data_IF_850599145004
#
_entry.id   IF_850599145004
#
_cell.length_a   1.000
_cell.length_b   1.000
_cell.length_c   1.000
_cell.angle_alpha   90.00
_cell.angle_beta   90.00
_cell.angle_gamma   90.00
#
_symmetry.space_group_name_H-M   'P 1'
#
loop_
_entity.id
_entity.type
_entity.pdbx_description
1 polymer ?
#
# COMPACT_ATOMS: atom_id res chain seq x y z
N UNK A 1 8.73 13.91 9.62
CA UNK A 1 7.30 13.61 9.16
C UNK A 1 6.83 12.12 9.58
N UNK A 2 7.80 11.00 9.19
CA UNK A 2 7.24 9.46 9.15
C UNK A 2 6.94 9.45 11.02
N UNK A 3 7.97 10.05 11.64
CA UNK A 3 7.08 9.54 13.02
C UNK A 3 5.91 10.10 13.76
N UNK A 4 5.51 11.49 13.29
CA UNK A 4 4.13 12.14 13.15
C UNK A 4 3.11 11.04 13.09
N UNK A 5 3.08 10.51 11.80
CA UNK A 5 2.45 9.69 10.74
C UNK A 5 2.53 8.34 11.28
N UNK A 6 3.10 8.19 12.18
CA UNK A 6 3.22 6.65 12.85
C UNK A 6 2.25 6.90 14.07
N UNK A 7 2.67 7.99 15.00
CA UNK A 7 1.43 8.08 15.97
C UNK A 7 0.30 8.16 15.41
N UNK A 8 0.26 8.74 14.97
CA UNK A 8 -1.29 8.71 14.22
C UNK A 8 -2.11 7.67 13.95
N UNK A 9 -1.64 6.64 13.34
CA UNK A 9 -1.68 5.70 12.81
C UNK A 9 -1.93 4.63 14.14
N UNK A 10 -0.91 4.90 15.28
CA UNK A 10 -1.06 4.23 16.51
C UNK A 10 -2.40 4.90 17.28
N UNK A 11 -2.98 5.85 17.17
CA UNK A 11 -4.09 6.31 17.65
C UNK A 11 -5.20 6.20 16.68
N UNK A 12 -4.86 6.42 15.51
CA UNK A 12 -5.96 5.75 14.36
C UNK A 12 -6.55 4.07 15.04
N UNK A 13 -5.45 3.33 14.76
CA UNK A 13 -5.90 1.66 15.80
C UNK A 13 -6.53 1.92 17.30
N UNK A 14 -6.24 2.80 17.95
CA UNK A 14 -6.44 2.61 19.53
C UNK A 14 -8.08 3.56 19.05
N UNK A 15 -8.36 4.45 18.53
CA UNK A 15 -10.29 5.12 18.12
C UNK A 15 -11.10 3.88 18.10
N UNK A 16 -9.95 2.75 16.77
CA UNK A 16 -10.99 1.99 15.85
C UNK A 16 -11.19 0.95 17.14
N UNK A 17 -10.14 0.62 17.68
CA UNK A 17 -10.42 -0.46 18.80
C UNK A 17 -9.90 -0.26 20.15
N UNK A 18 -10.65 0.71 21.22
CA UNK A 18 -10.63 0.95 22.09
C UNK A 18 -9.59 0.06 23.23
N UNK A 19 -10.45 -1.11 23.05
CA UNK A 19 -9.33 -2.38 23.89
C UNK A 19 -8.56 -2.91 23.19
N UNK A 20 -7.79 -2.21 22.01
CA UNK A 20 -6.43 -2.89 21.80
C UNK A 20 -5.41 -2.80 22.24
N UNK A 21 -4.90 -3.93 23.22
CA UNK A 21 -3.87 -4.11 23.79
C UNK A 21 -2.28 -3.62 23.26
N UNK A 22 -1.22 -3.28 24.05
CA UNK A 22 0.09 -3.05 23.67
C UNK A 22 0.23 -4.32 22.30
N UNK A 23 0.46 -5.58 22.79
CA UNK A 23 0.79 -6.64 21.85
C UNK A 23 0.06 -6.34 20.18
N UNK A 24 -1.16 -6.47 20.01
CA UNK A 24 -1.88 -6.42 19.01
C UNK A 24 -1.14 -4.65 18.75
N UNK A 25 -1.25 -3.76 19.48
CA UNK A 25 -0.93 -2.33 18.94
C UNK A 25 0.41 -2.40 18.12
N UNK A 26 1.30 -3.32 18.72
CA UNK A 26 2.68 -3.25 17.75
C UNK A 26 2.71 -4.56 16.49
N UNK A 27 1.68 -5.12 16.51
CA UNK A 27 1.79 -6.03 15.07
C UNK A 27 0.54 -5.33 14.56
N UNK A 28 -0.09 -4.33 14.45
CA UNK A 28 -0.60 -3.45 13.92
C UNK A 28 -0.02 -2.33 12.95
N UNK A 29 1.52 -2.14 13.65
CA UNK A 29 2.60 -1.01 13.28
C UNK A 29 3.85 -1.64 12.80
N UNK A 30 3.81 -3.01 12.50
CA UNK A 30 4.67 -3.70 11.87
C UNK A 30 3.99 -4.97 10.84
N UNK A 31 2.79 -4.97 10.71
CA UNK A 31 1.96 -5.44 9.36
C UNK A 31 1.49 -4.18 8.33
N UNK A 32 1.35 -2.72 9.04
CA UNK A 32 1.54 -1.87 7.78
C UNK A 32 2.73 -1.61 7.39
N UNK A 33 3.53 -1.98 8.06
CA UNK A 33 5.18 -1.40 7.02
C UNK A 33 5.29 -3.20 6.69
N UNK A 34 5.08 -4.01 6.89
CA UNK A 34 5.30 -5.79 6.14
C UNK A 34 4.64 -5.59 4.69
N UNK A 35 3.03 -5.01 4.61
CA UNK A 35 2.26 -5.36 3.96
C UNK A 35 2.91 -3.89 3.23
N UNK A 36 3.27 -2.89 3.40
CA UNK A 36 3.76 -1.92 2.78
C UNK A 36 4.70 -1.85 1.41
N UNK A 37 5.42 -2.99 2.86
CA UNK A 37 6.75 -3.12 1.95
C UNK A 37 6.71 -3.93 0.61
N UNK A 38 6.11 -5.05 1.01
CA UNK A 38 5.41 -6.18 -0.19
C UNK A 38 4.74 -5.44 -1.21
N UNK A 39 4.02 -4.27 -1.09
CA UNK A 39 3.56 -3.92 -2.87
C UNK A 39 3.74 -2.63 -3.02
N UNK A 40 4.86 -2.22 -2.45
CA UNK A 40 5.77 -0.72 -2.36
C UNK A 40 6.96 -0.87 -2.57
N UNK A 41 7.48 -2.01 -2.31
CA UNK A 41 9.28 -2.14 -1.37
C UNK A 41 9.80 -0.99 -1.15
N UNK A 42 8.94 0.01 -0.04
CA UNK A 42 9.28 0.57 0.97
C UNK A 42 8.58 0.49 2.10
N UNK A 43 9.28 0.68 3.07
CA UNK A 43 8.13 0.80 4.66
C UNK A 43 7.36 2.20 4.72
N UNK A 44 6.18 1.83 5.74
CA UNK A 44 5.56 3.33 5.72
C UNK A 44 5.92 4.06 6.65
N UNK A 45 6.60 4.11 7.92
CA UNK A 45 6.98 4.37 8.64
C UNK A 45 8.47 4.24 9.10
N UNK A 46 9.32 3.58 8.20
CA UNK A 46 10.84 3.91 8.21
C UNK A 46 11.23 2.88 9.63
N UNK A 47 10.16 2.19 10.05
CA UNK A 47 10.88 1.50 11.43
C UNK A 47 11.86 0.60 10.88
N UNK A 48 12.74 0.60 11.89
CA UNK A 48 13.49 -0.75 12.59
C UNK A 48 12.92 -1.44 13.49
N UNK A 49 12.93 -2.47 13.12
CA UNK A 49 12.56 -3.87 13.92
C UNK A 49 13.16 -4.67 14.87
N UNK A 50 12.97 -5.04 16.02
CA UNK A 50 13.48 -5.91 16.96
C UNK A 50 12.82 -7.27 16.72
N UNK A 51 13.53 -8.13 17.15
CA UNK A 51 13.16 -9.70 17.24
C UNK A 51 12.63 -9.55 18.68
N UNK A 52 11.22 -9.91 19.24
CA UNK A 52 11.02 -9.85 20.72
C UNK A 52 10.53 -11.29 20.71
N UNK A 53 10.34 -11.48 22.03
CA UNK A 53 9.45 -12.88 22.27
C UNK A 53 7.81 -13.05 22.08
N UNK A 54 7.58 -11.69 21.77
CA UNK A 54 5.89 -11.91 21.29
C UNK A 54 6.10 -11.19 19.44
N UNK A 55 6.79 -11.64 18.72
CA UNK A 55 7.22 -10.93 17.59
C UNK A 55 8.36 -10.14 17.41
N UNK A 56 7.88 -9.10 16.16
CA UNK A 56 8.82 -7.91 16.30
C UNK A 56 7.92 -6.92 16.38
N UNK A 57 9.13 -6.30 16.65
CA UNK A 57 8.29 -4.76 17.60
C UNK A 57 9.49 -3.60 17.06
N UNK A 58 8.26 -2.32 16.68
CA UNK A 58 9.21 -1.13 16.08
C UNK A 58 9.75 -0.45 18.21
N UNK A 59 10.74 -0.21 18.59
CA UNK A 59 11.72 0.19 19.46
C UNK A 59 10.90 1.68 20.04
N UNK A 60 10.65 2.49 18.48
CA UNK A 60 10.13 3.63 18.97
C UNK A 60 8.38 3.79 19.75
N UNK A 61 7.72 2.86 19.19
CA UNK A 61 6.54 3.12 19.17
C UNK A 61 6.47 1.98 20.71
N UNK A 62 6.88 0.98 20.80
CA UNK A 62 7.07 0.00 21.93
C UNK A 62 7.31 1.25 23.18
N UNK A 63 8.74 2.10 23.02
CA UNK A 63 9.11 3.35 24.01
C UNK A 63 7.78 4.08 24.48
N UNK A 64 6.69 4.79 23.13
CA UNK A 64 5.94 5.43 23.39
C UNK A 64 4.39 4.84 23.82
N UNK A 65 4.39 3.52 23.56
CA UNK A 65 3.20 2.96 24.31
C UNK A 65 3.72 2.62 26.08
N UNK A 66 4.72 2.73 26.43
CA UNK A 66 5.46 2.75 27.83
C UNK A 66 5.19 3.57 29.03
N UNK A 67 4.33 4.78 28.54
CA UNK A 67 3.90 5.57 29.11
C UNK A 67 3.18 6.52 28.56
N UNK A 68 2.55 6.80 29.57
CA UNK A 68 1.43 8.16 29.29
C UNK A 68 2.16 9.66 28.90
N UNK A 69 1.73 9.77 27.85
CA UNK A 69 2.22 10.98 26.65
C UNK A 69 1.20 12.27 26.46
N UNK A 70 2.02 13.21 25.75
CA UNK A 70 0.82 13.93 24.67
C UNK A 70 -0.23 13.60 24.05
N UNK A 71 0.14 12.93 23.67
CA UNK A 71 -1.02 12.26 22.59
C UNK A 71 -1.90 10.88 22.76
N UNK A 72 -1.90 10.29 24.23
CA UNK A 72 -2.45 9.07 24.95
C UNK A 72 -1.92 9.25 26.33
N UNK A 73 -2.73 8.58 27.24
CA UNK A 73 -3.22 8.12 28.56
C UNK A 73 -2.53 6.52 28.31
N UNK A 74 -1.54 6.13 29.15
CA UNK A 74 -1.38 4.38 29.53
C UNK A 74 -2.37 4.49 31.11
N UNK A 75 -2.67 3.36 31.00
CA UNK A 75 -3.00 2.61 32.35
C UNK A 75 -2.50 1.21 32.65
N UNK A 76 -1.51 0.97 33.38
CA UNK A 76 -0.87 -0.70 33.46
C UNK A 76 -1.75 -0.91 34.75
N UNK A 77 -2.61 -2.40 34.41
CA UNK A 77 -2.81 -3.35 34.95
C UNK A 77 -2.35 -4.68 35.35
N UNK A 78 -1.73 -5.05 36.52
CA UNK A 78 -0.97 -6.45 36.29
C UNK A 78 -2.65 -7.61 36.07
N UNK A 79 -2.72 -8.24 35.18
CA UNK A 79 -3.37 -9.54 34.98
C UNK A 79 -3.15 -10.78 35.81
N UNK A 80 -4.13 -10.99 37.00
CA UNK A 80 -3.94 -12.66 37.36
C UNK A 80 -3.66 -13.43 36.38
N UNK A 81 -2.80 -14.02 36.40
CA UNK A 81 -2.83 -15.40 35.48
C UNK A 81 -4.12 -16.40 36.04
N UNK A 82 -4.48 -16.99 35.29
CA UNK A 82 -5.85 -17.96 35.29
C UNK A 82 -5.37 -19.32 35.82
N UNK A 83 -4.16 -19.39 36.26
CA UNK A 83 -3.92 -20.41 37.03
C UNK A 83 -2.69 -19.78 37.50
N UNK A 84 -2.32 -20.60 39.25
CA UNK A 84 -0.91 -20.43 39.70
C UNK A 84 0.33 -20.92 38.70
N UNK A 85 -0.05 -21.31 37.18
CA UNK A 85 1.51 -21.61 36.85
C UNK A 85 1.37 -20.51 35.77
N UNK A 86 0.47 -19.85 35.79
CA UNK A 86 0.43 -18.55 34.36
C UNK A 86 1.23 -17.55 35.32
N UNK A 87 2.44 -16.64 34.62
CA UNK A 87 2.81 -15.83 34.84
C UNK A 87 1.74 -14.40 35.02
N UNK A 88 1.85 -13.59 35.67
CA UNK A 88 1.15 -12.36 36.00
C UNK A 88 1.96 -11.46 34.25
N UNK A 89 1.01 -11.00 33.99
CA UNK A 89 1.08 -10.23 32.54
C UNK A 89 0.68 -8.78 32.54
N UNK A 90 1.24 -7.79 31.97
CA UNK A 90 0.86 -6.31 32.67
C UNK A 90 -0.17 -6.07 31.31
N UNK A 91 -1.22 -5.47 31.35
CA UNK A 91 -2.29 -5.00 30.62
C UNK A 91 -2.81 -3.66 30.15
N UNK A 92 -2.24 -3.20 29.25
CA UNK A 92 -2.35 -2.10 28.83
C UNK A 92 -3.47 -1.67 28.34
N UNK A 93 -3.87 -0.37 28.75
CA UNK A 93 -5.41 0.28 28.51
C UNK A 93 -4.87 1.46 27.69
N UNK A 94 -5.20 2.47 26.30
CA UNK A 94 -4.81 3.12 26.33
C UNK A 94 -6.10 4.29 25.53
N UNK A 95 -6.07 5.53 26.13
CA UNK A 95 -6.84 6.32 26.36
C UNK A 95 -6.39 7.55 25.45
N UNK A 96 -7.00 7.83 24.15
CA UNK A 96 -6.32 9.40 23.01
C UNK A 96 -6.79 9.99 23.69
N UNK A 97 -5.89 10.90 23.70
CA UNK A 97 -6.07 12.77 24.40
C UNK A 97 -5.88 13.81 23.07
N UNK A 98 -5.52 13.42 21.70
CA UNK A 98 -5.78 13.99 20.89
C UNK A 98 -6.19 13.46 19.58
N UNK A 99 -7.40 13.88 18.64
CA UNK A 99 -7.91 13.58 17.23
C UNK A 99 -7.00 13.01 16.56
N UNK A 100 -6.86 12.05 15.82
CA UNK A 100 -6.58 11.50 14.83
C UNK A 100 -6.58 12.34 13.50
N UNK A 101 -5.69 13.25 13.25
CA UNK A 101 -5.31 13.55 11.99
C UNK A 101 -5.24 12.98 10.85
N UNK A 102 -6.00 12.46 10.48
CA UNK A 102 -6.58 11.43 8.89
C UNK A 102 -5.59 12.11 7.56
N UNK A 103 -5.48 13.64 7.47
CA UNK A 103 -5.16 14.20 6.36
C UNK A 103 -3.68 13.59 5.85
N UNK A 104 -2.95 13.12 7.22
CA UNK A 104 -1.19 12.51 7.02
C UNK A 104 -1.49 11.21 6.19
N UNK A 105 -2.50 10.55 6.19
CA UNK A 105 -2.66 9.50 5.61
C UNK A 105 -3.50 9.24 4.01
N UNK A 106 -2.96 8.71 2.87
CA UNK A 106 -3.60 8.26 1.71
C UNK A 106 -5.09 7.44 2.14
N UNK A 107 -5.85 7.36 0.93
CA UNK A 107 -6.71 6.39 1.36
C UNK A 107 -6.50 5.01 1.30
N UNK A 108 -5.27 4.89 0.69
CA UNK A 108 -4.85 3.66 0.18
C UNK A 108 -4.75 3.27 2.16
N UNK A 109 -3.33 3.88 2.67
CA UNK A 109 -3.20 3.58 4.09
C UNK A 109 -3.80 3.61 4.68
N UNK A 110 -5.72 4.40 4.77
CA UNK A 110 -6.26 4.60 5.64
C UNK A 110 -6.95 2.97 5.84
N UNK A 111 -7.14 2.67 4.30
CA UNK A 111 -7.85 1.19 3.63
C UNK A 111 -7.04 0.28 4.35
N UNK A 112 -5.23 0.30 4.27
CA UNK A 112 -4.75 -0.43 4.88
C UNK A 112 -4.58 -0.83 6.41
N UNK A 113 -4.96 0.08 7.02
CA UNK A 113 -4.92 0.25 8.42
C UNK A 113 -6.74 -0.66 9.50
N UNK A 114 -7.70 -0.22 8.11
CA UNK A 114 -8.75 -0.97 8.19
C UNK A 114 -8.67 -2.15 8.36
N UNK A 115 -7.82 -3.04 7.06
CA UNK A 115 -8.23 -4.01 6.76
C UNK A 115 -6.80 -5.05 8.28
N UNK A 116 -5.94 -4.16 8.20
CA UNK A 116 -5.02 -4.47 9.52
C UNK A 116 -6.03 -4.87 10.89
N UNK A 117 -6.47 -3.69 11.00
CA UNK A 117 -7.52 -3.64 12.09
C UNK A 117 -8.82 -5.06 11.95
N UNK A 118 -9.34 -4.74 11.24
CA UNK A 118 -9.95 -6.02 10.86
C UNK A 118 -9.51 -7.55 10.96
N UNK A 119 -8.64 -7.52 10.59
CA UNK A 119 -8.02 -8.98 10.41
C UNK A 119 -7.59 -9.29 11.83
N UNK A 120 -6.81 -8.39 12.67
CA UNK A 120 -6.60 -8.92 14.43
C UNK A 120 -8.21 -8.32 14.94
N UNK A 121 -9.33 -7.89 15.08
CA UNK A 121 -10.51 -7.73 15.92
C UNK A 121 -11.07 -9.08 16.19
N UNK A 122 -11.10 -9.37 17.21
CA UNK A 122 -11.48 -10.38 18.29
C UNK A 122 -10.60 -11.86 18.13
N UNK A 123 -9.30 -11.32 17.29
CA UNK A 123 -7.92 -12.49 17.61
C UNK A 123 -7.24 -12.16 19.41
N UNK A 124 -7.14 -13.16 19.79
CA UNK A 124 -6.15 -12.90 20.98
C UNK A 124 -4.87 -12.90 20.55
N UNK A 125 -3.89 -12.10 21.27
CA UNK A 125 -2.75 -11.32 21.58
C UNK A 125 -1.82 -12.75 20.89
N UNK A 126 -2.15 -13.84 21.84
CA UNK A 126 -1.26 -14.84 21.32
C UNK A 126 -1.34 -15.28 19.58
N UNK A 127 -2.22 -15.49 19.40
CA UNK A 127 -2.87 -15.88 18.01
C UNK A 127 -1.93 -14.84 16.98
N UNK A 128 -2.10 -13.55 16.90
CA UNK A 128 -1.69 -12.86 16.73
C UNK A 128 -0.29 -13.04 16.07
N UNK A 129 0.67 -12.97 17.25
CA UNK A 129 2.02 -13.25 17.83
C UNK A 129 2.46 -15.11 17.16
N UNK A 130 1.95 -15.67 17.48
CA UNK A 130 1.73 -16.79 16.80
C UNK A 130 2.64 -16.78 14.93
N UNK A 131 1.26 -15.90 14.67
CA UNK A 131 1.79 -15.62 13.11
C UNK A 131 2.73 -15.15 12.41
N UNK A 132 3.37 -14.47 13.34
CA UNK A 132 4.46 -13.61 13.29
C UNK A 132 5.74 -14.64 13.50
N UNK A 133 5.43 -15.79 14.59
CA UNK A 133 6.49 -16.81 14.43
C UNK A 133 7.03 -17.34 13.61
N UNK A 134 5.79 -17.40 12.54
CA UNK A 134 6.18 -18.29 11.28
C UNK A 134 7.01 -17.74 10.32
N UNK A 135 6.87 -16.72 10.59
CA UNK A 135 7.68 -15.94 9.42
C UNK A 135 9.14 -15.94 9.72
N UNK A 136 9.96 -15.83 8.64
CA UNK A 136 11.69 -16.58 8.56
C UNK A 136 12.32 -15.29 9.11
N UNK A 137 11.97 -13.39 9.33
CA UNK A 137 12.37 -12.51 9.98
C UNK A 137 12.32 -12.84 11.47
N UNK A 138 11.29 -13.54 11.49
CA UNK A 138 11.54 -14.01 13.11
C UNK A 138 12.19 -15.29 13.76
N UNK A 139 12.22 -16.41 12.81
CA UNK A 139 12.38 -17.85 13.23
C UNK A 139 14.16 -17.50 13.05
N UNK A 140 14.68 -16.86 12.24
CA UNK A 140 16.28 -16.69 12.00
C UNK A 140 16.78 -16.09 13.00
N UNK A 141 15.84 -15.11 13.56
CA UNK A 141 16.93 -14.44 14.71
C UNK A 141 16.67 -14.50 15.89
N UNK A 142 17.41 -13.77 16.95
CA UNK A 142 17.59 -14.22 18.62
C UNK A 142 16.67 -12.71 18.79
N UNK A 143 16.31 -12.83 20.15
CA UNK A 143 15.76 -11.70 21.31
C UNK A 143 16.64 -10.73 21.59
N UNK A 144 15.89 -9.40 20.72
CA UNK A 144 16.96 -8.81 21.04
C UNK A 144 17.64 -7.96 19.64
N UNK A 145 17.88 -8.79 18.72
CA UNK A 145 18.20 -8.58 17.43
C UNK A 145 17.76 -7.76 16.49
N UNK A 146 18.20 -6.74 15.95
CA UNK A 146 17.38 -6.09 14.49
C UNK A 146 17.52 -7.26 13.43
N UNK A 147 16.23 -7.09 12.89
CA UNK A 147 15.34 -7.82 11.61
C UNK A 147 15.85 -7.39 10.59
N UNK A 148 17.41 -7.33 9.78
CA UNK A 148 17.19 -6.55 8.32
C UNK A 148 16.46 -6.43 7.66
N UNK A 149 16.23 -4.83 7.01
CA UNK A 149 14.96 -4.44 6.12
C UNK A 149 15.21 -5.95 5.05
N UNK A 150 15.58 -6.40 4.28
CA UNK A 150 15.94 -7.14 3.75
C UNK A 150 15.05 -8.67 3.86
N UNK A 151 14.73 -9.01 4.85
CA UNK A 151 13.25 -10.16 5.50
C UNK A 151 12.34 -9.68 5.01
N UNK A 152 12.01 -8.50 5.09
CA UNK A 152 10.46 -7.77 4.91
C UNK A 152 10.07 -8.57 3.61
N UNK A 153 10.70 -8.62 2.41
CA UNK A 153 10.77 -9.32 1.51
C UNK A 153 9.97 -10.76 1.51
N UNK A 154 8.51 -11.26 1.61
CA UNK A 154 7.94 -12.09 1.73
C UNK A 154 8.26 -13.17 0.49
N UNK A 155 8.33 -14.52 0.93
CA UNK A 155 8.42 -15.48 -0.23
C UNK A 155 6.48 -15.78 -0.21
N UNK A 156 6.25 -16.39 -1.35
CA UNK A 156 5.46 -17.24 -1.72
C UNK A 156 4.32 -17.83 -0.72
N UNK A 157 5.18 -18.86 0.79
CA UNK A 157 4.75 -19.34 1.50
C UNK A 157 4.07 -18.27 2.46
N UNK A 158 4.95 -17.31 3.02
CA UNK A 158 5.12 -16.17 3.54
C UNK A 158 4.12 -15.70 3.11
N UNK A 159 3.53 -14.64 2.58
CA UNK A 159 2.55 -14.59 1.92
C UNK A 159 1.18 -14.85 1.94
N UNK A 160 1.02 -16.14 1.50
CA UNK A 160 -0.11 -17.09 1.38
C UNK A 160 -0.51 -17.60 3.03
N UNK A 161 0.64 -17.42 3.77
CA UNK A 161 0.18 -17.57 5.53
C UNK A 161 -0.21 -16.11 5.78
N UNK A 162 0.15 -15.13 5.39
CA UNK A 162 -0.56 -13.50 5.91
C UNK A 162 -2.02 -13.82 5.36
N UNK A 163 -1.88 -13.71 3.99
CA UNK A 163 -3.23 -13.69 3.42
C UNK A 163 -4.05 -14.82 4.11
N UNK A 164 -3.99 -16.41 4.51
CA UNK A 164 -4.47 -16.74 5.64
C UNK A 164 -5.30 -16.13 6.61
N UNK A 165 -4.60 -15.16 7.11
CA UNK A 165 -4.92 -14.46 8.02
C UNK A 165 -5.95 -13.21 7.95
N UNK A 166 -6.12 -12.84 6.93
CA UNK A 166 -6.79 -11.97 6.55
C UNK A 166 -6.39 -10.56 5.70
N UNK A 167 -5.25 -10.91 5.78
CA UNK A 167 -4.13 -9.63 5.44
C UNK A 167 -3.69 -9.76 3.79
N UNK A 168 -4.33 -9.34 2.76
CA UNK A 168 -4.20 -9.13 1.32
C UNK A 168 -3.02 -8.80 1.09
N UNK A 169 -1.95 -9.03 0.39
CA UNK A 169 -0.24 -8.50 0.31
C UNK A 169 -0.42 -8.76 -1.23
N UNK A 170 -0.75 -10.05 -1.50
CA UNK A 170 -0.55 -10.07 -3.00
C UNK A 170 -1.68 -9.70 -3.97
N UNK A 171 -1.32 -9.93 -5.63
CA UNK A 171 -2.00 -9.57 -6.88
C UNK A 171 -1.34 -9.03 -7.96
N UNK A 172 -2.32 -7.83 -8.18
CA UNK A 172 -2.02 -7.06 -9.52
C UNK A 172 -1.48 -5.96 -9.41
N UNK A 173 -1.84 -5.68 -8.05
CA UNK A 173 -1.70 -4.19 -7.49
C UNK A 173 -0.11 -4.48 -7.12
N UNK A 174 0.30 -5.19 -6.48
CA UNK A 174 1.55 -5.72 -5.85
C UNK A 174 2.67 -5.54 -7.27
N UNK A 175 2.24 -6.53 -8.16
CA UNK A 175 2.83 -6.83 -9.27
C UNK A 175 3.36 -5.29 -10.40
N UNK A 176 2.10 -4.54 -10.43
CA UNK A 176 2.33 -3.01 -10.89
C UNK A 176 2.86 -2.42 -10.10
N UNK A 177 2.74 -1.96 -8.68
CA UNK A 177 3.77 -1.16 -8.12
C UNK A 177 5.43 -1.35 -7.96
N UNK A 178 5.36 -3.03 -7.77
CA UNK A 178 6.84 -2.86 -7.97
C UNK A 178 7.35 -2.84 -9.12
N UNK A 179 7.30 -3.37 -10.14
CA UNK A 179 7.40 -3.15 -11.48
C UNK A 179 7.44 -1.47 -11.64
N UNK A 180 6.47 -0.25 -11.51
CA UNK A 180 6.48 0.60 -11.88
C UNK A 180 7.73 1.54 -11.12
N UNK A 181 7.20 1.36 -9.71
CA UNK A 181 8.30 1.89 -8.59
C UNK A 181 9.70 1.65 -8.90
N UNK A 182 10.29 0.67 -9.38
CA UNK A 182 12.03 0.20 -10.22
C UNK A 182 12.23 1.09 -11.12
N UNK A 183 11.06 0.90 -12.37
CA UNK A 183 10.94 1.49 -13.89
C UNK A 183 11.38 3.29 -12.70
N UNK A 184 10.25 4.09 -12.76
CA UNK A 184 10.77 5.09 -12.10
C UNK A 184 11.68 5.72 -11.31
N UNK A 185 12.54 4.95 -11.02
CA UNK A 185 13.63 5.23 -9.78
C UNK A 185 14.67 4.84 -10.88
N UNK A 186 14.67 3.83 -11.84
CA UNK A 186 15.63 3.87 -12.90
C UNK A 186 15.62 5.25 -13.43
N UNK A 187 14.74 5.89 -14.02
CA UNK A 187 14.58 6.71 -14.80
C UNK A 187 14.39 8.14 -14.48
N UNK A 188 14.75 8.34 -12.72
CA UNK A 188 14.35 9.47 -11.78
C UNK A 188 16.57 9.98 -11.52
N UNK A 189 17.65 8.57 -11.66
CA UNK A 189 18.51 8.86 -12.06
C UNK A 189 19.13 8.70 -13.36
N UNK A 190 18.41 9.42 -14.22
CA UNK A 190 18.96 8.99 -15.60
C UNK A 190 19.10 10.90 -15.81
N UNK A 191 20.04 10.67 -17.22
CA UNK A 191 20.70 12.23 -17.64
C UNK A 191 19.50 12.46 -18.46
N UNK A 192 18.52 13.49 -18.90
CA UNK A 192 17.51 13.95 -19.88
C UNK A 192 18.43 14.46 -20.93
N UNK A 193 18.18 13.92 -22.41
CA UNK A 193 16.53 13.39 -22.71
C UNK A 193 17.45 11.82 -22.72
N UNK A 194 16.07 10.94 -22.48
CA UNK A 194 16.23 9.28 -22.48
C UNK A 194 16.58 9.23 -24.46
N UNK A 195 17.15 8.33 -24.26
CA UNK A 195 17.21 7.74 -25.35
C UNK A 195 16.38 6.87 -25.82
N UNK A 196 16.39 6.74 -27.49
CA UNK A 196 15.02 5.75 -28.02
C UNK A 196 14.89 4.58 -27.45
N UNK A 197 15.90 3.72 -27.02
CA UNK A 197 16.08 2.45 -26.45
C UNK A 197 15.50 2.56 -24.90
N UNK A 198 15.50 3.25 -24.44
CA UNK A 198 15.04 3.60 -23.06
C UNK A 198 13.94 3.66 -23.19
N UNK A 199 12.99 4.50 -24.08
CA UNK A 199 11.97 4.58 -23.92
C UNK A 199 11.39 3.51 -24.42
N UNK A 200 11.38 2.48 -25.90
CA UNK A 200 10.83 1.47 -25.93
C UNK A 200 10.69 0.56 -25.34
N UNK A 201 11.89 0.67 -23.67
CA UNK A 201 11.62 -0.51 -22.94
C UNK A 201 10.56 -0.19 -21.60
N UNK A 202 10.44 1.00 -21.39
CA UNK A 202 9.18 1.79 -20.60
C UNK A 202 8.18 0.98 -21.63
N UNK A 203 7.85 1.35 -22.47
CA UNK A 203 6.47 1.17 -23.08
C UNK A 203 6.25 -0.12 -23.19
N UNK A 204 7.47 -1.50 -23.67
CA UNK A 204 7.31 -2.59 -23.20
C UNK A 204 6.34 -2.92 -21.95
N UNK A 205 6.99 -2.45 -20.71
CA UNK A 205 6.74 -2.48 -19.23
C UNK A 205 5.65 -2.24 -19.28
N UNK A 206 4.61 -1.00 -19.60
CA UNK A 206 3.31 -0.76 -19.85
C UNK A 206 2.61 -1.40 -20.79
N UNK A 207 3.00 -1.71 -21.83
CA UNK A 207 1.82 -2.63 -23.10
C UNK A 207 1.50 -4.38 -22.23
N UNK A 208 2.75 -4.28 -21.26
CA UNK A 208 2.63 -5.59 -20.72
C UNK A 208 1.90 -6.00 -19.79
N UNK A 209 1.87 -4.59 -18.65
CA UNK A 209 1.02 -4.39 -17.52
C UNK A 209 -0.39 -4.11 -18.37
N UNK A 210 -0.95 -3.41 -19.34
CA UNK A 210 -2.07 -3.29 -19.94
C UNK A 210 -2.86 -5.02 -20.24
N UNK A 211 -2.00 -5.32 -20.77
CA UNK A 211 -2.52 -7.00 -21.49
C UNK A 211 -2.84 -7.83 -19.86
N UNK A 212 -1.69 -7.59 -18.99
CA UNK A 212 -2.28 -8.38 -17.71
C UNK A 212 -3.05 -7.75 -16.45
N UNK A 213 -3.74 -6.67 -17.02
CA UNK A 213 -4.42 -6.09 -16.28
C UNK A 213 -5.90 -6.81 -15.88
N UNK A 214 -6.48 -7.03 -14.61
CA UNK A 214 -7.51 -8.15 -14.21
C UNK A 214 -8.78 -7.91 -14.45
N UNK A 215 -9.20 -7.90 -15.76
CA UNK A 215 -10.73 -7.60 -16.24
C UNK A 215 -11.35 -9.22 -15.78
N UNK A 216 -12.78 -9.11 -15.38
CA UNK A 216 -13.52 -7.74 -14.98
C UNK A 216 -13.29 -6.99 -13.31
N UNK A 217 -12.48 -8.19 -12.50
CA UNK A 217 -12.10 -7.96 -11.06
C UNK A 217 -11.65 -6.61 -10.80
N UNK A 218 -11.04 -5.54 -11.88
CA UNK A 218 -10.86 -4.24 -11.31
C UNK A 218 -11.16 -2.97 -12.50
N UNK A 219 -12.20 -4.00 -13.26
CA UNK A 219 -13.03 -2.72 -14.53
C UNK A 219 -13.42 -1.38 -13.50
N UNK A 220 -13.64 -1.62 -12.68
CA UNK A 220 -14.25 0.53 -12.15
C UNK A 220 -12.96 1.04 -11.93
N UNK A 221 -11.81 0.51 -11.98
CA UNK A 221 -10.34 1.63 -11.88
C UNK A 221 -9.67 1.54 -13.25
N UNK A 222 -10.39 0.59 -14.25
CA UNK A 222 -9.59 0.63 -16.16
C UNK A 222 -9.64 2.32 -16.42
N UNK A 223 -10.22 3.00 -16.19
CA UNK A 223 -10.53 3.94 -16.94
C UNK A 223 -8.95 5.04 -16.43
N UNK A 224 -9.39 4.94 -15.07
CA UNK A 224 -8.28 5.64 -14.61
C UNK A 224 -6.78 5.51 -14.31
N UNK A 225 -6.64 3.79 -14.64
CA UNK A 225 -5.39 3.44 -15.16
C UNK A 225 -5.37 3.87 -16.31
N UNK A 226 -6.04 3.65 -17.62
CA UNK A 226 -5.35 4.37 -19.00
C UNK A 226 -5.57 5.81 -18.81
N UNK A 227 -6.52 6.61 -18.26
CA UNK A 227 -6.06 8.11 -18.30
C UNK A 227 -3.96 8.19 -17.49
N UNK A 228 -3.79 7.41 -16.40
CA UNK A 228 -2.61 7.00 -15.75
C UNK A 228 -1.67 6.99 -16.80
N UNK A 229 -1.66 5.65 -17.65
CA UNK A 229 -1.13 5.08 -18.78
C UNK A 229 -0.34 6.74 -19.64
N UNK A 230 -1.44 7.37 -20.06
CA UNK A 230 -1.69 8.06 -21.30
C UNK A 230 -0.52 9.00 -20.66
N UNK A 231 -0.73 9.55 -19.10
CA UNK A 231 -0.29 10.87 -18.48
C UNK A 231 1.40 10.47 -18.17
N UNK A 232 1.22 9.32 -17.92
CA UNK A 232 2.76 8.83 -17.68
C UNK A 232 3.62 9.00 -19.07
N UNK A 233 3.04 8.07 -20.02
CA UNK A 233 3.67 8.59 -21.19
C UNK A 233 4.29 9.72 -21.70
N UNK A 234 3.35 10.71 -21.87
CA UNK A 234 3.75 11.71 -21.70
C UNK A 234 4.77 12.58 -20.83
N UNK A 235 4.76 12.62 -19.53
CA UNK A 235 5.54 12.87 -18.68
C UNK A 235 7.01 12.22 -19.15
N UNK A 236 7.15 10.84 -19.64
CA UNK A 236 8.33 10.36 -19.71
C UNK A 236 8.67 11.59 -20.92
N UNK A 237 8.30 12.29 -21.55
CA UNK A 237 8.73 12.79 -23.09
C UNK A 237 9.16 14.19 -23.09
N UNK A 238 8.19 14.70 -21.66
CA UNK A 238 8.38 16.17 -21.67
C UNK A 238 8.57 16.65 -20.11
N UNK A 239 8.72 15.92 -19.20
CA UNK A 239 8.84 15.88 -17.96
C UNK A 239 9.06 14.87 -17.59
N UNK A 240 10.07 14.32 -17.15
CA UNK A 240 10.34 13.07 -16.26
C UNK A 240 10.41 13.07 -15.03
N UNK A 241 10.56 14.24 -14.08
CA UNK A 241 10.71 14.53 -12.77
C UNK A 241 9.38 14.38 -12.28
N UNK A 242 8.50 14.47 -12.97
CA UNK A 242 6.91 14.24 -12.30
C UNK A 242 6.70 12.27 -12.18
N UNK A 243 7.24 11.54 -12.92
CA UNK A 243 7.30 10.67 -13.06
C UNK A 243 7.10 9.49 -12.04
N UNK A 244 8.30 9.62 -11.42
CA UNK A 244 7.91 8.88 -9.57
C UNK A 244 6.27 9.36 -9.14
N UNK A 245 6.35 10.36 -9.07
CA UNK A 245 5.21 11.39 -8.05
C UNK A 245 4.01 10.58 -8.90
N UNK A 246 3.57 10.49 -10.26
CA UNK A 246 2.45 9.73 -10.67
C UNK A 246 2.73 8.39 -10.58
N UNK A 247 3.82 7.82 -10.69
CA UNK A 247 3.69 6.19 -9.80
C UNK A 247 3.51 5.98 -8.66
N UNK A 248 3.58 6.87 -7.90
CA UNK A 248 3.21 6.53 -6.12
C UNK A 248 2.02 7.07 -6.33
N UNK A 249 1.19 8.45 -7.06
CA UNK A 249 -0.26 8.50 -7.04
C UNK A 249 -1.10 7.03 -7.44
N UNK A 250 -0.65 6.74 -8.51
CA UNK A 250 -1.25 5.57 -9.47
C UNK A 250 -1.49 4.20 -8.40
N UNK A 251 -0.13 3.79 -7.94
CA UNK A 251 -0.42 3.07 -6.77
C UNK A 251 -1.18 3.25 -5.82
N UNK A 252 -1.27 3.96 -5.04
CA UNK A 252 -2.10 4.69 -4.17
C UNK A 252 -3.77 3.87 -4.51
N UNK A 253 -3.98 4.61 -5.88
CA UNK A 253 -5.52 4.10 -6.03
C UNK A 253 -5.73 3.20 -6.48
N UNK A 254 -4.79 2.38 -7.22
CA UNK A 254 -4.36 0.71 -7.54
C UNK A 254 -5.01 0.19 -6.17
N UNK A 255 -3.99 0.05 -5.43
CA UNK A 255 -4.16 -0.31 -4.05
C UNK A 255 -5.71 -0.13 -3.10
N UNK A 256 -5.82 0.82 -3.10
CA UNK A 256 -7.29 1.41 -2.64
C UNK A 256 -8.44 0.70 -3.22
N UNK A 257 -8.08 1.12 -4.62
CA UNK A 257 -9.62 0.01 -5.33
C UNK A 257 -9.66 -1.03 -5.24
N UNK A 258 -7.99 -2.09 -5.35
CA UNK A 258 -8.17 -3.62 -5.72
C UNK A 258 -8.63 -3.73 -3.31
N UNK A 259 -8.60 -3.44 -2.68
CA UNK A 259 -9.12 -3.49 -1.42
C UNK A 259 -10.51 -3.43 -1.20
N UNK A 260 -11.03 -2.43 -1.88
CA UNK A 260 -12.27 -1.95 -1.65
C UNK A 260 -13.27 -3.19 -2.34
N UNK A 261 -12.12 -3.57 -3.42
CA UNK A 261 -12.89 -4.54 -4.35
C UNK A 261 -12.85 -6.08 -3.25
N UNK A 262 -12.00 -5.97 -2.75
CA UNK A 262 -11.91 -7.83 -2.63
C UNK A 262 -12.53 -7.70 -1.08
N UNK A 263 -12.50 -6.46 -0.03
CA UNK A 263 -13.44 -6.14 1.22
C UNK A 263 -14.47 -6.32 0.45
N UNK A 264 -15.14 -5.59 -0.25
CA UNK A 264 -16.56 -5.25 -0.16
C UNK A 264 -16.96 -4.31 0.68
N UNK A 265 -15.68 -3.31 1.40
CA UNK A 265 -16.25 -2.03 2.79
C UNK A 265 -16.41 -1.41 1.82
N UNK A 266 -16.67 -0.78 0.84
CA UNK A 266 -16.54 0.49 0.23
C UNK A 266 -18.11 0.11 -1.06
N UNK A 267 -18.46 0.72 -0.99
CA UNK A 267 -20.02 0.61 -1.36
C UNK A 267 -19.73 1.33 -3.08
N UNK A 268 -19.60 0.41 -4.03
CA UNK A 268 -19.96 0.53 -5.35
C UNK A 268 -19.88 1.93 -6.11
N UNK A 269 -21.13 2.93 -5.70
CA UNK A 269 -21.01 4.04 -6.42
C UNK A 269 -20.34 4.87 -5.77
N UNK A 270 -19.94 4.78 -4.35
CA UNK A 270 -18.39 5.50 -4.00
C UNK A 270 -17.12 5.63 -4.57
N UNK A 271 -16.98 3.82 -4.72
CA UNK A 271 -15.71 3.02 -5.56
C UNK A 271 -15.70 3.90 -6.78
N UNK A 272 -16.67 3.89 -7.39
CA UNK A 272 -16.56 4.03 -8.70
C UNK A 272 -16.54 6.06 -8.86
N UNK A 273 -17.12 7.01 -8.30
CA UNK A 273 -16.95 8.11 -8.18
C UNK A 273 -15.34 8.20 -7.67
N UNK A 274 -14.83 7.34 -6.82
CA UNK A 274 -13.39 7.84 -6.68
C UNK A 274 -12.46 7.60 -7.92
N UNK A 275 -13.04 6.05 -8.42
CA UNK A 275 -12.35 6.05 -9.89
C UNK A 275 -12.12 7.71 -10.79
N UNK A 276 -13.51 7.93 -10.85
CA UNK A 276 -13.42 9.07 -11.76
C UNK A 276 -12.74 10.53 -11.43
N UNK A 277 -12.34 10.51 -10.19
CA UNK A 277 -11.65 11.49 -9.23
C UNK A 277 -10.48 11.71 -9.29
N UNK A 278 -9.82 9.92 -9.87
CA UNK A 278 -8.54 9.61 -9.83
C UNK A 278 -8.01 10.05 -11.12
N UNK A 279 -9.13 9.57 -12.36
CA UNK A 279 -9.26 9.64 -13.87
C UNK A 279 -8.95 11.58 -13.95
N UNK A 280 -9.92 12.05 -13.66
CA UNK A 280 -10.15 13.49 -13.56
C UNK A 280 -8.46 14.24 -12.99
N UNK A 281 -8.23 13.79 -12.30
CA UNK A 281 -6.83 14.57 -11.53
C UNK A 281 -5.52 13.65 -13.02
N UNK A 282 -5.30 12.47 -13.40
CA UNK A 282 -4.40 12.29 -14.04
C UNK A 282 -4.22 13.31 -15.75
N UNK A 283 -6.06 13.28 -15.85
CA UNK A 283 -6.20 14.19 -17.40
C UNK A 283 -5.50 15.41 -16.95
N UNK A 284 -5.86 16.24 -15.79
CA UNK A 284 -5.66 17.83 -15.67
C UNK A 284 -3.97 17.65 -15.49
N UNK A 285 -3.40 16.80 -14.53
CA UNK A 285 -1.93 16.71 -15.05
C UNK A 285 -1.52 16.60 -16.60
N UNK A 286 -2.05 15.99 -17.24
CA UNK A 286 -1.44 15.67 -18.79
C UNK A 286 -2.04 17.18 -19.15
N UNK A 287 -3.34 17.54 -18.90
CA UNK A 287 -3.27 19.10 -19.37
C UNK A 287 -2.13 20.04 -19.23
N UNK A 288 -1.52 20.03 -17.97
CA UNK A 288 -0.53 20.57 -17.77
C UNK A 288 0.78 20.69 -18.30
N UNK A 289 1.20 19.58 -18.47
CA UNK A 289 2.48 19.14 -19.53
C UNK A 289 2.26 19.91 -20.72
N UNK A 290 1.31 19.73 -21.39
CA UNK A 290 0.91 20.05 -22.80
C UNK A 290 1.17 22.05 -22.30
N UNK A 291 0.30 22.31 -22.14
CA UNK A 291 0.03 23.73 -21.10
C UNK A 291 1.69 24.39 -21.26
N UNK A 292 2.24 23.71 -20.21
CA UNK A 292 3.76 24.31 -20.02
C UNK A 292 4.98 23.64 -21.30
N UNK A 293 4.49 23.06 -21.91
CA UNK A 293 5.43 21.75 -23.88
C UNK A 293 4.53 22.46 -24.84
N UNK A 294 4.11 23.61 -24.77
CA UNK A 294 3.33 23.81 -26.27
C UNK A 294 3.93 23.91 -27.55
N UNK A 295 5.58 24.24 -27.56
CA UNK A 295 6.36 23.93 -28.56
C UNK A 295 6.44 22.19 -28.94
N UNK A 296 6.01 21.51 -28.47
CA UNK A 296 5.88 20.15 -28.63
C UNK A 296 4.34 20.00 -29.07
N UNK A 297 3.55 20.71 -29.05
CA UNK A 297 2.06 20.21 -29.28
C UNK A 297 1.74 19.39 -31.09
N UNK A 298 3.20 20.05 -31.33
CA UNK A 298 3.27 20.18 -33.12
C UNK A 298 4.16 18.44 -33.71
N UNK A 299 4.70 17.87 -32.79
CA UNK A 299 4.95 16.71 -32.80
C UNK A 299 4.59 15.88 -32.29
N UNK A 300 3.65 15.33 -31.55
CA UNK A 300 2.70 14.46 -31.05
C UNK A 300 1.19 14.28 -32.05
N UNK A 301 1.58 14.28 -33.29
CA UNK A 301 0.38 14.56 -34.32
C UNK A 301 -0.08 12.83 -34.22
N UNK A 302 -1.19 12.87 -33.54
CA UNK A 302 -2.60 12.14 -34.01
C UNK A 302 -3.25 11.20 -34.64
N UNK A 303 -1.93 9.86 -34.68
CA UNK A 303 -2.31 9.19 -35.54
C UNK A 303 -2.16 7.81 -34.23
N UNK A 304 -1.20 7.58 -34.07
CA UNK A 304 -0.49 6.81 -33.22
C UNK A 304 -1.12 6.36 -31.73
N UNK A 305 -0.96 7.78 -31.06
CA UNK A 305 -1.66 7.93 -29.79
C UNK A 305 -3.59 7.57 -29.82
N UNK A 306 -3.79 7.97 -31.06
CA UNK A 306 -5.48 8.09 -31.20
C UNK A 306 -5.89 6.70 -31.59
N UNK A 307 -4.94 5.96 -32.21
CA UNK A 307 -5.13 4.30 -33.13
C UNK A 307 -4.58 3.59 -31.47
N UNK A 308 -4.13 4.08 -30.91
CA UNK A 308 -3.47 3.19 -29.49
C UNK A 308 -4.79 3.13 -28.60
N UNK A 309 -5.44 4.39 -28.52
CA UNK A 309 -6.65 4.77 -27.31
C UNK A 309 -7.76 3.82 -28.03
N UNK A 310 -7.99 4.02 -29.60
CA UNK A 310 -9.08 2.99 -30.00
C UNK A 310 -9.19 1.80 -29.59
N UNK A 311 -7.94 1.18 -29.94
CA UNK A 311 -7.42 -0.22 -29.84
C UNK A 311 -7.50 -0.52 -28.28
N UNK A 312 -7.87 0.37 -27.23
CA UNK A 312 -7.48 -0.19 -25.91
C UNK A 312 -8.92 0.06 -25.77
N UNK A 313 -9.62 0.56 -26.42
CA UNK A 313 -11.12 1.10 -26.15
C UNK A 313 -11.86 -0.27 -26.55
N UNK A 314 -11.52 -0.47 -27.92
CA UNK A 314 -12.16 -1.61 -28.25
C UNK A 314 -11.77 -3.33 -27.53
N UNK A 315 -10.24 -2.98 -26.98
CA UNK A 315 -10.20 -4.32 -26.24
C UNK A 315 -10.86 -4.84 -24.81
N UNK A 316 -11.30 -3.53 -24.16
CA UNK A 316 -11.93 -3.19 -23.24
C UNK A 316 -13.34 -3.88 -23.50
N UNK A 317 -14.12 -3.58 -24.43
CA UNK A 317 -15.29 -3.54 -24.98
C UNK A 317 -15.69 -5.03 -25.39
N UNK A 318 -14.57 -5.96 -25.96
CA UNK A 318 -14.01 -6.77 -26.76
C UNK A 318 -14.27 -7.75 -25.19
N UNK A 319 -13.45 -7.31 -23.83
CA UNK A 319 -13.19 -8.14 -22.32
C UNK A 319 -14.40 -8.07 -21.78
N UNK A 320 -15.16 -7.23 -22.15
CA UNK A 320 -16.51 -6.75 -21.07
C UNK A 320 -17.18 -7.89 -21.86
N UNK A 321 -17.36 -8.17 -23.24
CA UNK A 321 -18.57 -8.98 -24.37
C UNK A 321 -17.83 -10.31 -24.13
N UNK A 322 -16.92 -10.72 -23.43
CA UNK A 322 -16.79 -12.41 -23.78
C UNK A 322 -17.17 -13.13 -22.23
N UNK A 323 -17.97 -14.41 -22.59
CA UNK A 323 -18.63 -14.87 -21.62
C UNK A 323 -18.00 -15.63 -20.21
N UNK A 324 -18.35 -15.92 -19.12
CA UNK A 324 -17.59 -16.58 -18.17
C UNK A 324 -17.21 -17.93 -18.18
N UNK A 325 -15.75 -18.68 -19.10
CA UNK A 325 -15.51 -19.67 -19.15
C UNK A 325 -14.88 -20.15 -20.33
N UNK A 326 -14.82 -19.35 -21.07
CA UNK A 326 -13.35 -18.96 -21.67
C UNK A 326 -12.27 -17.45 -21.68
N UNK A 327 -12.02 -17.90 -20.18
CA UNK A 327 -11.03 -16.82 -19.65
C UNK A 327 -9.64 -18.00 -19.39
#
# INVERSE_FOLDING_TARGET
MKKLKKIHAMLYAMEHDPAIGRTKLMKFIFFADLIHYNQRGTTLFDSTYIRMPKGPVDPVAYSLTGETNDFFTVKKSRGKGKSSATRPYDHYLFQVRVPVNRDLFSRYEIALFHMILTALRGKKATSVSDLTHHLRLWKEFRDGEEIPLDYFALDDDEMRLVESFGLFIDGFQREFCTRMTTLSADLSDAIHPFTPERVVKVEEVLDDLVVRYPLPSLAVFYDAYLAWDDTFRLALRLNPAVVSSLTAECCDALCFTSYAVQSGAVGREVLAAYCEEVEERFDTIREGLFREHPENLCEVTTTTSDLLDLTMRLSRSLALEMPPGRR
#
